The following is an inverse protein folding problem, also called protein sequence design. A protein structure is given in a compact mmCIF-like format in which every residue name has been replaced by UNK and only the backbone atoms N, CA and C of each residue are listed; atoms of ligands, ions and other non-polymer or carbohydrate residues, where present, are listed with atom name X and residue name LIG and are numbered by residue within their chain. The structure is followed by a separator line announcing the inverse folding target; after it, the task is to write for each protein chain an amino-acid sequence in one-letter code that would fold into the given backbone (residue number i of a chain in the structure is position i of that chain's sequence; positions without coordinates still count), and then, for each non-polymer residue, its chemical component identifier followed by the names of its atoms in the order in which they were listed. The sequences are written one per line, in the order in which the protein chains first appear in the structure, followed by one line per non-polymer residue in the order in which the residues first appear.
data_IF_577333712937
#
_entry.id   IF_577333712937
#
_cell.length_a   1.000
_cell.length_b   1.000
_cell.length_c   1.000
_cell.angle_alpha   90.00
_cell.angle_beta   90.00
_cell.angle_gamma   90.00
#
_symmetry.space_group_name_H-M   'P 1'
#
loop_
_entity.id
_entity.type
_entity.pdbx_description
1 polymer ?
#
# COMPACT_ATOMS: atom_id res chain seq x y z
N UNK A 1 -7.19 -14.44 -3.61
CA UNK A 1 -6.28 -14.58 -3.10
C UNK A 1 -5.13 -16.47 -3.83
N UNK A 2 -4.55 -15.94 -4.82
CA UNK A 2 -4.06 -17.23 -4.99
C UNK A 2 -2.54 -16.51 -5.86
N UNK A 3 -1.62 -16.23 -4.74
CA UNK A 3 -0.14 -15.13 -5.03
C UNK A 3 0.30 -15.90 -3.50
N UNK A 4 0.03 -15.60 -2.65
CA UNK A 4 0.52 -15.92 -0.92
C UNK A 4 -1.00 -16.74 -0.05
N UNK A 5 -1.26 -17.78 0.00
CA UNK A 5 -2.73 -18.03 0.52
C UNK A 5 -2.24 -18.00 2.28
N UNK A 6 -1.34 -17.94 2.74
CA UNK A 6 -1.23 -17.77 4.05
C UNK A 6 -0.31 -16.49 4.36
N UNK A 7 -0.42 -15.83 3.69
CA UNK A 7 -0.30 -14.57 3.99
C UNK A 7 -1.34 -13.17 4.27
N UNK A 8 -2.78 -14.14 3.72
CA UNK A 8 -3.53 -12.92 3.88
C UNK A 8 -4.76 -13.88 4.90
N UNK A 9 -5.46 -12.88 5.72
CA UNK A 9 -5.94 -13.20 6.70
C UNK A 9 -7.93 -13.01 6.64
N UNK A 10 -8.87 -13.50 6.82
CA UNK A 10 -10.25 -13.01 6.81
C UNK A 10 -10.37 -11.98 7.98
N UNK A 11 -11.29 -10.89 7.42
CA UNK A 11 -10.95 -9.49 8.24
C UNK A 11 -11.48 -9.51 9.00
N UNK A 12 -12.79 -10.79 9.31
CA UNK A 12 -13.37 -10.70 10.80
C UNK A 12 -12.85 -11.41 11.65
N UNK A 13 -11.70 -12.14 11.90
CA UNK A 13 -10.40 -12.91 12.44
C UNK A 13 -9.69 -11.42 13.61
N UNK A 14 -9.70 -10.21 12.84
CA UNK A 14 -8.68 -9.10 13.34
C UNK A 14 -9.68 -8.06 13.84
N UNK A 15 -8.89 -7.32 14.57
CA UNK A 15 -9.34 -5.81 15.47
C UNK A 15 -8.94 -5.05 14.21
N UNK A 16 -7.96 -5.04 13.65
CA UNK A 16 -7.83 -3.85 12.51
C UNK A 16 -6.75 -4.68 11.65
N UNK A 17 -6.24 -4.39 10.40
CA UNK A 17 -5.47 -4.48 9.16
C UNK A 17 -4.76 -3.49 8.56
N UNK A 18 -3.47 -3.46 8.40
CA UNK A 18 -2.82 -2.48 7.37
C UNK A 18 -2.67 -2.55 6.04
N UNK A 19 -3.58 -2.13 5.36
CA UNK A 19 -3.60 -2.78 3.88
C UNK A 19 -2.67 -1.70 2.91
N UNK A 20 -1.97 -2.15 2.25
CA UNK A 20 -1.25 -1.37 0.83
C UNK A 20 -2.07 -0.92 -0.19
N UNK A 21 -2.25 0.18 -0.19
CA UNK A 21 -3.33 0.63 -1.44
C UNK A 21 -2.17 0.43 -2.80
N UNK A 22 -2.46 -0.55 -3.50
CA UNK A 22 -2.34 -1.11 -4.68
C UNK A 22 -2.80 -0.34 -6.11
N UNK A 23 -2.04 0.92 -6.41
CA UNK A 23 -2.87 1.43 -7.60
C UNK A 23 -3.08 0.43 -8.86
N UNK A 24 -2.58 -0.30 -8.80
CA UNK A 24 -3.15 -1.34 -9.44
C UNK A 24 -3.18 -3.19 -8.58
N UNK A 25 -4.33 -3.00 -7.84
CA UNK A 25 -4.25 -4.25 -7.50
C UNK A 25 -4.79 -5.60 -8.23
N UNK A 26 -3.63 -6.72 -7.56
CA UNK A 26 -3.80 -7.47 -8.59
C UNK A 26 -4.93 -8.56 -8.27
N UNK A 27 -5.20 -9.29 -8.98
CA UNK A 27 -6.61 -10.30 -8.92
C UNK A 27 -6.19 -11.29 -8.39
N UNK A 28 -5.10 -11.62 -8.11
CA UNK A 28 -4.73 -12.64 -6.99
C UNK A 28 -4.31 -12.40 -5.70
N UNK A 29 -4.35 -10.91 -5.45
CA UNK A 29 -4.39 -10.33 -3.79
C UNK A 29 -6.01 -9.68 -3.29
N UNK A 30 -6.61 -10.31 -2.10
CA UNK A 30 -7.50 -9.51 -1.93
C UNK A 30 -7.42 -7.92 -1.45
N UNK A 31 -8.40 -7.34 -1.91
CA UNK A 31 -8.53 -5.72 -2.08
C UNK A 31 -9.39 -5.57 -0.51
N UNK A 32 -9.19 -5.23 0.61
CA UNK A 32 -9.10 -5.18 1.88
C UNK A 32 -9.93 -3.93 1.84
N UNK A 33 -9.82 -2.94 1.42
CA UNK A 33 -10.28 -0.98 1.30
C UNK A 33 -11.53 -1.32 0.68
N UNK A 34 -11.96 -1.80 -0.18
CA UNK A 34 -13.47 -2.59 -0.65
C UNK A 34 -13.92 -3.23 0.04
N UNK A 35 -13.58 -4.09 0.98
CA UNK A 35 -14.01 -4.92 2.11
C UNK A 35 -14.55 -4.58 3.18
N UNK A 36 -14.00 -3.28 3.65
CA UNK A 36 -13.99 -2.46 4.97
C UNK A 36 -14.02 -0.93 4.82
N UNK A 37 -14.36 -0.99 6.38
CA UNK A 37 -14.03 1.11 5.88
C UNK A 37 -12.62 1.41 6.68
N UNK A 38 -12.51 2.30 5.51
CA UNK A 38 -10.96 2.80 6.10
C UNK A 38 -11.39 3.89 7.32
N UNK A 39 -10.61 3.48 8.52
CA UNK A 39 -10.31 4.09 9.43
C UNK A 39 -9.34 5.29 9.37
N UNK A 40 -8.37 5.34 8.86
CA UNK A 40 -7.43 6.34 8.71
C UNK A 40 -5.78 5.94 7.35
N UNK A 41 -5.94 6.75 6.75
CA UNK A 41 -4.93 6.82 5.42
C UNK A 41 -3.50 7.19 5.82
N UNK A 42 -2.45 6.83 5.54
CA UNK A 42 -1.03 7.34 5.28
C UNK A 42 -0.31 7.05 4.67
N UNK A 43 0.09 8.37 3.89
CA UNK A 43 0.77 8.53 2.48
C UNK A 43 2.45 8.19 2.56
N UNK A 44 2.44 7.31 1.91
CA UNK A 44 3.89 6.70 1.31
C UNK A 44 4.81 6.78 0.09
N UNK A 45 6.39 6.67 0.06
CA UNK A 45 6.38 6.67 -0.87
C UNK A 45 5.63 5.70 -1.69
N UNK A 46 5.60 5.32 -2.76
CA UNK A 46 5.32 4.39 -3.87
C UNK A 46 6.82 2.99 -4.16
N UNK A 47 6.32 1.99 -4.32
CA UNK A 47 7.35 1.02 -4.62
C UNK A 47 7.59 1.08 -6.59
N UNK A 48 8.74 1.77 -6.47
CA UNK A 48 9.51 1.57 -8.00
C UNK A 48 10.73 1.06 -8.18
N UNK A 49 11.03 0.74 -10.00
CA UNK A 49 11.99 -0.41 -10.26
C UNK A 49 13.07 0.88 -9.95
N UNK A 50 13.22 2.19 -10.31
CA UNK A 50 14.08 3.17 -11.13
C UNK A 50 14.15 4.75 -10.57
N UNK A 51 14.68 4.68 -9.77
CA UNK A 51 15.13 6.29 -9.12
C UNK A 51 16.14 6.32 -7.82
N UNK A 52 17.79 7.06 -9.33
CA UNK A 52 18.64 7.05 -8.82
C UNK A 52 18.42 8.21 -7.69
N UNK A 53 16.93 9.22 -7.45
CA UNK A 53 16.89 10.33 -6.48
C UNK A 53 15.92 9.96 -5.58
N UNK A 54 15.73 8.57 -5.08
CA UNK A 54 15.04 8.18 -4.24
C UNK A 54 16.10 7.38 -3.03
N UNK A 55 17.17 7.23 -3.48
CA UNK A 55 18.12 7.02 -2.15
C UNK A 55 18.42 7.82 -1.36
N UNK A 56 18.32 9.37 -1.58
CA UNK A 56 19.09 10.17 -0.90
C UNK A 56 17.54 11.40 -0.74
N UNK A 57 16.90 11.92 0.37
CA UNK A 57 16.19 12.91 0.39
C UNK A 57 16.81 14.11 0.06
N UNK A 58 15.80 14.51 -0.82
CA UNK A 58 16.71 15.70 -1.62
C UNK A 58 15.12 16.78 -1.50
N UNK A 59 14.74 18.11 -1.05
CA UNK A 59 13.79 18.79 -0.34
C UNK A 59 13.57 19.13 -2.15
N UNK A 60 11.94 19.51 -2.34
CA UNK A 60 11.73 19.64 -3.33
C UNK A 60 11.76 18.78 -5.05
N UNK A 61 13.12 18.31 -5.05
CA UNK A 61 13.25 17.53 -6.00
C UNK A 61 12.42 16.10 -5.58
N UNK A 62 12.37 15.65 -4.72
CA UNK A 62 12.16 14.41 -4.06
C UNK A 62 11.03 14.45 -3.90
N UNK A 63 10.13 15.60 -3.66
CA UNK A 63 8.43 15.80 -3.59
C UNK A 63 8.22 15.43 -4.96
N UNK A 64 8.84 16.18 -5.89
CA UNK A 64 8.23 16.22 -7.25
C UNK A 64 8.59 14.77 -8.12
N UNK A 65 9.73 14.40 -7.72
CA UNK A 65 10.00 12.96 -8.86
C UNK A 65 9.85 11.31 -7.94
N UNK A 66 9.19 11.63 -6.65
CA UNK A 66 8.34 10.43 -5.74
C UNK A 66 7.01 10.52 -5.99
N UNK A 67 6.70 9.01 -6.58
CA UNK A 67 5.23 8.90 -6.55
C UNK A 67 5.08 8.44 -5.45
N UNK A 68 3.80 8.61 -4.79
CA UNK A 68 3.23 7.94 -3.51
C UNK A 68 1.77 7.18 -4.06
N UNK A 69 1.78 6.49 -2.55
CA UNK A 69 0.69 5.76 -2.63
C UNK A 69 0.31 5.77 -0.83
N UNK A 70 -0.85 5.14 -0.34
CA UNK A 70 -1.45 4.98 0.90
C UNK A 70 -1.43 3.69 1.82
N UNK A 71 -1.12 3.72 2.95
CA UNK A 71 -1.07 2.83 4.14
C UNK A 71 -2.67 2.85 4.74
N UNK A 72 -3.38 1.97 4.15
CA UNK A 72 -5.11 1.85 4.80
C UNK A 72 -4.85 1.71 6.12
N UNK A 73 -5.29 2.06 7.44
CA UNK A 73 -6.24 1.02 8.72
C UNK A 73 -7.40 1.32 8.40
N UNK A 74 -7.75 -0.24 8.55
CA UNK A 74 -8.89 -1.17 8.14
C UNK A 74 -9.58 -1.32 9.52
#
# INVERSE_FOLDING_TARGET
NKEEMDRYVNLNQCDYIIDHDSENPSELQPNYSEQSRIITSMKMIAPSKRSIFRSFYVPFLSVRSNRYTFLHLL
#
